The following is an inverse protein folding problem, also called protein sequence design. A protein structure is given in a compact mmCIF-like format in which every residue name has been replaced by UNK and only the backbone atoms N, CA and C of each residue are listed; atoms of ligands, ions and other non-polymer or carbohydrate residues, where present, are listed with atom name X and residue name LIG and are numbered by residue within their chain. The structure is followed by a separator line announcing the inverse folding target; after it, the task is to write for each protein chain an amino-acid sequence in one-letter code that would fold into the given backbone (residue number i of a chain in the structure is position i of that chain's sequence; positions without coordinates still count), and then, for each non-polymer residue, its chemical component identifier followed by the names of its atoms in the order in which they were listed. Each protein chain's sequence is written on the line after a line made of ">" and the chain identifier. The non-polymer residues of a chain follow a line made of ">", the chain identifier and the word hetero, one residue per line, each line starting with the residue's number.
data_IF_143207069019
#
_entry.id   IF_143207069019
#
_cell.length_a   1.000
_cell.length_b   1.000
_cell.length_c   1.000
_cell.angle_alpha   90.00
_cell.angle_beta   90.00
_cell.angle_gamma   90.00
#
_symmetry.space_group_name_H-M   'P 1'
#
loop_
_entity.id
_entity.type
_entity.pdbx_description
1 polymer ?
#
# COMPACT_ATOMS: atom_id res chain seq x y z
N UNK A 1 2.96 -0.89 -9.28
CA UNK A 1 2.77 -1.78 -8.44
C UNK A 1 3.44 -2.61 -7.40
N UNK A 2 2.70 -2.23 -6.27
CA UNK A 2 3.77 -3.62 -5.44
C UNK A 2 3.75 -5.26 -6.18
N UNK A 3 4.87 -5.79 -6.22
CA UNK A 3 5.23 -6.73 -6.50
C UNK A 3 4.68 -7.75 -5.83
N UNK A 4 4.00 -8.94 -6.10
CA UNK A 4 3.83 -9.85 -5.16
C UNK A 4 4.67 -10.34 -3.93
N UNK A 5 5.73 -10.22 -4.30
CA UNK A 5 6.52 -10.40 -3.14
C UNK A 5 6.83 -9.28 -1.71
N UNK A 6 6.69 -8.06 -2.52
CA UNK A 6 6.75 -6.56 -1.56
C UNK A 6 5.44 -7.07 -0.38
N UNK A 7 4.49 -7.38 -1.41
CA UNK A 7 2.88 -7.27 -0.92
C UNK A 7 2.73 -8.57 0.34
N UNK A 8 3.71 -9.61 -0.08
CA UNK A 8 4.11 -10.23 1.25
C UNK A 8 4.50 -10.19 2.54
N UNK A 9 5.89 -9.48 1.86
CA UNK A 9 6.90 -8.93 3.08
C UNK A 9 5.88 -7.91 4.18
N UNK A 10 5.25 -7.11 3.03
CA UNK A 10 4.41 -6.23 3.74
C UNK A 10 3.47 -6.56 4.60
N UNK A 11 2.58 -7.54 3.93
CA UNK A 11 1.23 -8.26 5.02
C UNK A 11 2.29 -9.10 6.30
N UNK A 12 3.52 -9.89 5.62
CA UNK A 12 3.84 -10.14 7.03
C UNK A 12 4.44 -9.66 8.01
N UNK A 13 4.83 -8.56 7.80
CA UNK A 13 5.24 -7.42 8.61
C UNK A 13 4.63 -6.57 9.50
N UNK A 14 3.36 -6.42 9.06
CA UNK A 14 2.23 -6.45 9.66
C UNK A 14 1.33 -7.06 10.30
N UNK A 15 1.51 -8.16 10.13
CA UNK A 15 0.96 -9.56 10.80
C UNK A 15 2.70 -9.28 12.39
N UNK A 16 3.29 -9.10 11.88
CA UNK A 16 4.72 -9.59 13.35
C UNK A 16 4.62 -8.22 14.01
N UNK A 17 4.46 -7.12 13.46
CA UNK A 17 4.57 -5.94 14.67
C UNK A 17 3.10 -5.59 15.25
N UNK A 18 1.97 -6.19 15.00
CA UNK A 18 0.60 -6.45 15.58
C UNK A 18 0.75 -7.37 16.58
N UNK A 19 1.53 -8.77 16.27
CA UNK A 19 1.52 -9.62 17.19
C UNK A 19 2.73 -9.36 18.36
N UNK A 20 3.95 -8.68 17.90
CA UNK A 20 4.53 -8.10 19.13
C UNK A 20 4.33 -6.96 19.82
N UNK A 21 3.21 -6.12 19.30
CA UNK A 21 2.72 -4.94 20.27
C UNK A 21 1.67 -5.99 21.87
N UNK A 22 0.92 -7.21 20.90
CA UNK A 22 0.14 -8.39 21.45
C UNK A 22 0.76 -8.38 22.44
N UNK A 23 2.13 -9.11 22.49
CA UNK A 23 2.91 -9.72 23.71
C UNK A 23 3.34 -8.97 24.43
N UNK A 24 3.79 -7.59 24.21
CA UNK A 24 4.30 -7.09 24.71
C UNK A 24 3.12 -6.16 26.42
N UNK A 25 2.18 -6.48 26.12
CA UNK A 25 0.81 -6.17 26.31
C UNK A 25 0.08 -4.56 26.21
N UNK A 26 1.62 -4.07 25.73
CA UNK A 26 1.23 -2.81 24.95
C UNK A 26 -0.59 -2.16 24.66
N UNK A 27 -0.48 -3.51 23.60
CA UNK A 27 -1.99 -3.46 22.98
C UNK A 27 -3.26 -3.36 24.20
N UNK A 28 -3.03 -3.79 25.41
CA UNK A 28 -4.08 -3.99 26.63
C UNK A 28 -4.22 -2.19 26.90
N UNK A 29 -3.44 -1.22 26.74
CA UNK A 29 -4.28 0.30 26.73
C UNK A 29 -4.81 0.62 25.57
N UNK A 30 -6.57 1.03 25.94
CA UNK A 30 -7.23 1.06 25.30
C UNK A 30 -6.92 2.63 24.21
N UNK A 31 -6.39 3.33 24.57
CA UNK A 31 -5.94 4.60 23.76
C UNK A 31 -4.64 4.23 23.12
N UNK A 32 -3.73 3.20 23.17
CA UNK A 32 -2.94 2.77 22.55
C UNK A 32 -3.38 1.89 21.48
N UNK A 33 -4.00 0.90 21.76
CA UNK A 33 -4.79 0.08 20.75
C UNK A 33 -5.99 0.87 19.41
N UNK A 34 -6.81 2.32 20.42
CA UNK A 34 -7.43 2.71 19.20
C UNK A 34 -6.55 3.41 18.46
N UNK A 35 -5.27 4.48 18.62
CA UNK A 35 -4.06 5.33 17.74
C UNK A 35 -3.59 4.10 17.15
N UNK A 36 -3.47 2.76 17.54
CA UNK A 36 -2.44 1.98 16.63
C UNK A 36 -3.64 1.10 15.38
N UNK A 37 -5.29 1.29 15.74
CA UNK A 37 -5.83 0.98 14.52
C UNK A 37 -6.24 1.95 13.46
N UNK A 38 -6.07 3.35 13.86
CA UNK A 38 -6.52 4.33 13.02
C UNK A 38 -5.32 4.72 12.19
N UNK A 39 -4.46 4.27 12.88
CA UNK A 39 -2.76 4.67 12.09
C UNK A 39 -2.71 3.51 11.02
N UNK A 40 -3.36 2.20 11.51
CA UNK A 40 -3.51 0.63 10.61
C UNK A 40 -4.50 1.01 9.53
N UNK A 41 -5.85 2.18 9.44
CA UNK A 41 -6.73 1.87 8.94
C UNK A 41 -6.32 3.13 7.87
N UNK A 42 -5.29 4.09 8.04
CA UNK A 42 -4.58 5.36 7.34
C UNK A 42 -3.65 4.57 6.12
N UNK A 43 -2.85 3.50 6.85
CA UNK A 43 -2.09 2.85 6.12
C UNK A 43 -2.79 2.15 5.27
N UNK A 44 -3.64 0.92 5.04
CA UNK A 44 -4.62 0.22 4.72
C UNK A 44 -5.49 0.97 3.07
N UNK A 45 -6.34 2.45 3.85
CA UNK A 45 -6.75 2.96 2.81
C UNK A 45 -6.19 3.21 1.73
N UNK A 46 -4.56 4.57 2.40
CA UNK A 46 -3.65 4.79 1.58
C UNK A 46 -3.39 3.80 0.70
N UNK A 47 -3.08 2.64 1.20
CA UNK A 47 -2.49 1.28 0.10
C UNK A 47 -3.57 1.03 -1.01
N UNK A 48 -4.88 1.07 -0.23
CA UNK A 48 -6.05 0.48 -1.39
C UNK A 48 -6.17 2.06 -2.61
N UNK A 49 -5.92 3.01 -2.25
CA UNK A 49 -6.14 4.06 -3.61
C UNK A 49 -4.97 4.18 -3.83
N UNK A 50 -3.50 3.76 -3.55
CA UNK A 50 -2.75 4.14 -4.43
C UNK A 50 -2.66 2.90 -5.64
N UNK A 51 -3.48 1.81 -5.01
CA UNK A 51 -3.51 0.65 -6.14
C UNK A 51 -4.95 0.89 -7.13
N UNK A 52 -5.67 1.72 -6.41
CA UNK A 52 -6.99 2.14 -7.52
C UNK A 52 -6.36 3.54 -8.38
N UNK A 53 -5.33 4.42 -8.53
CA UNK A 53 -4.73 5.03 -9.65
C UNK A 53 -4.62 4.14 -10.97
N UNK A 54 -5.50 4.59 -11.56
CA UNK A 54 -5.81 4.27 -13.23
C UNK A 54 -4.17 4.79 -13.88
N UNK A 55 -2.96 3.69 -13.78
CA UNK A 55 -2.25 4.29 -14.84
C UNK A 55 -2.68 5.63 -16.37
N UNK A 56 -2.73 6.56 -16.12
CA UNK A 56 -2.41 7.80 -17.53
C UNK A 56 -1.80 7.26 -18.14
N UNK A 57 -2.06 6.60 -19.05
CA UNK A 57 -1.55 6.38 -20.02
C UNK A 57 -1.33 7.66 -21.63
N UNK A 58 -1.15 8.71 -20.68
CA UNK A 58 -0.95 10.00 -22.05
C UNK A 58 0.36 10.01 -21.92
N UNK A 59 1.16 10.49 -23.27
CA UNK A 59 2.12 10.78 -23.78
C UNK A 59 2.99 9.27 -24.26
N UNK A 60 2.95 9.50 -26.12
CA UNK A 60 2.60 10.29 -26.83
C UNK A 60 2.72 9.07 -27.59
N UNK A 61 1.51 9.50 -28.79
CA UNK A 61 1.34 8.78 -30.01
C UNK A 61 2.06 9.89 -31.35
N UNK A 62 3.39 9.15 -31.44
CA UNK A 62 4.16 10.40 -32.80
C UNK A 62 3.44 9.02 -33.88
N UNK A 63 2.19 10.23 -34.57
CA UNK A 63 1.78 10.03 -35.66
C UNK A 63 2.81 8.93 -36.78
N UNK A 64 2.64 7.97 -36.95
CA UNK A 64 2.75 7.56 -38.30
C UNK A 64 2.01 8.63 -39.90
N UNK A 65 3.48 8.68 -40.09
CA UNK A 65 3.58 9.08 -42.01
C UNK A 65 4.26 10.49 -41.98
N UNK A 66 5.36 9.80 -42.97
CA UNK A 66 5.67 11.04 -44.39
C UNK A 66 6.69 9.78 -44.89
N UNK A 67 6.65 9.64 -46.27
CA UNK A 67 7.08 9.32 -47.62
C UNK A 67 7.38 7.86 -47.44
N UNK A 68 6.82 7.06 -48.83
CA UNK A 68 7.42 6.60 -50.02
C UNK A 68 8.73 7.97 -50.44
N UNK A 69 9.72 7.32 -50.91
CA UNK A 69 10.47 7.54 -52.24
C UNK A 69 11.72 6.38 -52.19
#
# INVERSE_FOLDING_TARGET
>A
MLNDKQSLILSGLMAASIFIFGILDILDNFIILTVLTIVFFTIVINMFYAKVKPKETLKEVPIQNKKAS
#
